data_IF_246178181878
#
_entry.id   IF_246178181878
#
_cell.length_a   1.000
_cell.length_b   1.000
_cell.length_c   1.000
_cell.angle_alpha   90.00
_cell.angle_beta   90.00
_cell.angle_gamma   90.00
#
_symmetry.space_group_name_H-M   'P 1'
#
loop_
_entity.id
_entity.type
_entity.pdbx_description
1 polymer ?
#
# COMPACT_ATOMS: atom_id res chain seq x y z
N UNK A 1 -36.09 -4.51 18.78
CA UNK A 1 -34.77 -3.17 18.96
C UNK A 1 -34.02 -4.81 18.43
N UNK A 2 -32.94 -3.94 17.16
CA UNK A 2 -32.07 -4.96 16.94
C UNK A 2 -30.89 -5.31 17.50
N UNK A 3 -30.65 -6.36 18.12
CA UNK A 3 -29.41 -6.50 19.08
C UNK A 3 -28.13 -5.36 19.08
N UNK A 4 -27.47 -4.71 20.23
CA UNK A 4 -26.56 -3.90 20.48
C UNK A 4 -25.13 -4.49 19.61
N UNK A 5 -25.36 -5.89 19.56
CA UNK A 5 -23.94 -6.40 19.60
C UNK A 5 -24.27 -6.76 17.96
N UNK A 6 -25.33 -6.66 16.94
CA UNK A 6 -25.22 -7.01 15.78
C UNK A 6 -24.52 -5.85 15.22
N UNK A 7 -24.75 -4.71 16.03
CA UNK A 7 -24.49 -3.30 15.00
C UNK A 7 -22.82 -2.80 15.54
N UNK A 8 -22.26 -4.12 16.56
CA UNK A 8 -21.02 -3.61 16.85
C UNK A 8 -20.29 -4.53 15.47
N UNK A 9 -20.55 -5.53 15.68
CA UNK A 9 -19.74 -7.10 14.59
C UNK A 9 -19.71 -6.28 13.10
N UNK A 10 -21.30 -5.53 12.65
CA UNK A 10 -21.33 -4.66 11.16
C UNK A 10 -20.16 -3.62 10.99
N UNK A 11 -19.75 -2.91 12.55
CA UNK A 11 -18.98 -1.97 12.78
C UNK A 11 -17.63 -2.53 12.10
N UNK A 12 -17.12 -3.69 13.32
CA UNK A 12 -15.71 -4.36 12.92
C UNK A 12 -15.50 -4.66 11.33
N UNK A 13 -16.53 -5.39 11.19
CA UNK A 13 -16.46 -6.17 9.43
C UNK A 13 -16.23 -5.20 8.83
N UNK A 14 -17.20 -4.20 8.86
CA UNK A 14 -16.46 -2.81 8.03
C UNK A 14 -15.05 -2.01 8.05
N UNK A 15 -14.82 -2.08 9.50
CA UNK A 15 -13.02 -1.36 9.52
C UNK A 15 -12.59 -2.53 8.79
N UNK A 16 -12.69 -3.95 9.19
CA UNK A 16 -11.53 -4.66 8.40
C UNK A 16 -11.63 -5.08 7.06
N UNK A 17 -12.81 -4.82 6.22
CA UNK A 17 -13.06 -4.73 5.16
C UNK A 17 -12.69 -3.51 4.33
N UNK A 18 -12.23 -2.23 4.99
CA UNK A 18 -11.14 -1.05 4.60
C UNK A 18 -10.12 -1.22 4.80
N UNK A 19 -9.43 -2.06 6.01
CA UNK A 19 -7.74 -2.29 6.22
C UNK A 19 -7.31 -3.37 4.86
N UNK A 20 -7.82 -4.47 4.99
CA UNK A 20 -8.05 -5.25 4.39
C UNK A 20 -7.90 -4.77 2.62
N UNK A 21 -8.65 -3.87 1.87
CA UNK A 21 -8.70 -2.54 0.75
C UNK A 21 -7.09 -2.20 0.65
N UNK A 22 -6.88 -1.08 1.71
CA UNK A 22 -5.93 -0.50 2.27
C UNK A 22 -4.39 -1.46 1.68
N UNK A 23 -4.46 -2.43 2.64
CA UNK A 23 -3.26 -3.28 2.43
C UNK A 23 -2.88 -3.68 1.13
N UNK A 24 -3.77 -3.83 0.49
CA UNK A 24 -3.98 -4.78 -1.17
C UNK A 24 -3.39 -3.54 -1.77
N UNK A 25 -4.01 -2.32 -2.07
CA UNK A 25 -4.09 -1.32 -2.54
C UNK A 25 -2.22 -0.86 -2.52
N UNK A 26 -1.98 -0.64 -1.30
CA UNK A 26 -0.95 -0.39 -0.98
C UNK A 26 0.60 -1.24 -1.26
N UNK A 27 0.03 -2.64 -1.33
CA UNK A 27 0.83 -3.72 -1.72
C UNK A 27 0.99 -3.55 -3.40
N UNK A 28 0.10 -3.36 -4.00
CA UNK A 28 -0.01 -2.92 -5.63
C UNK A 28 1.34 -1.74 -6.04
N UNK A 29 0.65 -0.87 -5.48
CA UNK A 29 1.50 0.12 -5.67
C UNK A 29 2.90 0.19 -5.46
N UNK A 30 3.23 -0.48 -4.54
CA UNK A 30 4.53 -0.81 -3.78
C UNK A 30 5.49 -1.74 -5.06
N UNK A 31 4.79 -2.72 -5.45
CA UNK A 31 5.28 -3.33 -6.89
C UNK A 31 5.09 -2.83 -7.74
N UNK A 32 4.29 -2.35 -8.40
CA UNK A 32 3.83 -1.03 -9.95
C UNK A 32 5.41 0.20 -9.43
N UNK A 33 6.03 0.38 -8.22
CA UNK A 33 7.09 1.49 -8.37
C UNK A 33 8.24 0.54 -8.15
N UNK A 34 8.32 -0.97 -7.61
CA UNK A 34 9.41 -1.76 -8.03
C UNK A 34 10.32 -2.24 -9.65
N UNK A 35 8.55 -2.64 -10.33
CA UNK A 35 8.56 -2.63 -11.32
C UNK A 35 9.48 -1.32 -12.23
N UNK A 36 9.45 -0.05 -11.96
CA UNK A 36 9.14 1.12 -12.53
C UNK A 36 10.73 1.71 -12.29
N UNK A 37 11.28 1.52 -11.28
CA UNK A 37 12.77 1.22 -10.80
C UNK A 37 13.77 0.16 -11.08
N UNK A 38 13.16 -0.78 -11.63
CA UNK A 38 13.02 -1.86 -12.78
C UNK A 38 13.80 -1.48 -14.28
N UNK A 39 12.79 -0.93 -14.31
CA UNK A 39 12.87 -0.40 -16.02
C UNK A 39 13.91 0.79 -15.99
N UNK A 40 13.51 1.78 -15.21
CA UNK A 40 14.63 2.32 -15.34
C UNK A 40 16.24 2.33 -15.25
N UNK A 41 16.57 1.34 -14.42
CA UNK A 41 17.84 0.85 -14.18
C UNK A 41 17.95 0.20 -15.61
N UNK A 42 16.81 -0.87 -16.06
CA UNK A 42 17.43 -1.15 -17.62
C UNK A 42 17.46 -0.33 -18.80
N UNK A 43 16.61 0.63 -18.48
CA UNK A 43 16.98 1.10 -19.89
C UNK A 43 18.14 2.50 -19.81
N UNK A 44 18.74 2.34 -18.79
CA UNK A 44 20.55 3.05 -18.47
C UNK A 44 20.03 4.65 -17.94
N UNK A 45 18.57 4.63 -17.49
CA UNK A 45 17.94 6.20 -17.08
C UNK A 45 19.18 6.65 -16.81
N UNK A 46 19.29 8.25 -16.90
CA UNK A 46 20.12 9.37 -15.72
C UNK A 46 20.13 8.87 -14.08
N UNK A 47 21.17 9.16 -13.80
CA UNK A 47 21.68 8.50 -11.90
C UNK A 47 20.72 8.96 -10.86
N UNK A 48 20.04 10.82 -11.47
CA UNK A 48 19.29 11.52 -11.07
C UNK A 48 17.55 10.79 -10.57
N UNK A 49 17.33 10.51 -12.25
CA UNK A 49 15.47 9.89 -12.45
C UNK A 49 15.66 8.67 -11.73
N UNK A 50 16.84 8.05 -11.46
CA UNK A 50 16.89 6.62 -11.49
C UNK A 50 16.62 6.54 -9.42
N UNK A 51 17.37 7.52 -8.93
CA UNK A 51 17.71 7.89 -7.40
C UNK A 51 16.44 8.42 -6.89
N UNK A 52 15.39 9.70 -8.08
CA UNK A 52 14.18 10.13 -7.19
C UNK A 52 13.08 8.92 -7.41
N UNK A 53 12.99 8.16 -8.25
CA UNK A 53 11.98 6.97 -8.52
C UNK A 53 12.37 5.79 -7.33
N UNK A 54 13.60 5.71 -6.91
CA UNK A 54 13.58 4.75 -5.53
C UNK A 54 13.21 5.41 -4.76
N UNK A 55 13.46 6.66 -4.61
CA UNK A 55 12.79 7.77 -3.12
C UNK A 55 10.87 7.50 -3.24
N UNK A 56 10.61 7.54 -4.37
CA UNK A 56 8.83 7.46 -4.46
C UNK A 56 8.39 5.63 -4.24
N UNK A 57 9.60 4.87 -4.19
CA UNK A 57 9.51 3.18 -4.19
C UNK A 57 9.43 3.40 -2.56
N UNK A 58 10.43 4.35 -1.79
CA UNK A 58 10.67 4.10 -0.43
C UNK A 58 9.28 4.67 0.56
N UNK A 59 8.97 5.72 -0.52
CA UNK A 59 7.42 6.21 0.16
C UNK A 59 6.33 5.74 0.02
N UNK A 60 6.18 4.44 -1.19
CA UNK A 60 5.06 3.67 -1.05
C UNK A 60 5.54 2.36 -0.14
N UNK A 61 6.35 1.96 -0.12
CA UNK A 61 7.06 0.76 0.89
C UNK A 61 7.12 1.49 2.44
N UNK A 62 6.69 2.32 2.88
CA UNK A 62 6.54 2.93 3.73
C UNK A 62 5.48 2.83 4.57
N UNK A 63 4.31 3.00 4.07
CA UNK A 63 2.74 2.43 4.07
C UNK A 63 2.34 1.13 3.96
N UNK A 64 3.03 0.44 3.97
CA UNK A 64 2.37 -1.05 3.97
C UNK A 64 3.04 -2.02 5.61
N UNK A 65 3.60 -1.45 6.29
CA UNK A 65 3.85 -2.07 7.35
C UNK A 65 2.62 -1.30 8.29
N UNK A 66 2.25 -0.07 8.41
CA UNK A 66 1.30 0.75 8.98
C UNK A 66 0.18 -0.38 8.71
N UNK A 67 -0.13 -0.36 7.38
CA UNK A 67 -1.47 -1.25 7.28
C UNK A 67 -1.89 -2.70 7.42
N UNK A 68 -0.59 -3.44 8.19
CA UNK A 68 -0.49 -4.86 8.44
C UNK A 68 -0.57 -4.83 10.04
N UNK A 69 0.02 -3.43 10.40
CA UNK A 69 -0.30 -3.31 12.01
C UNK A 69 -1.72 -3.55 12.91
N UNK A 70 -3.09 -2.62 11.96
CA UNK A 70 -4.08 -1.87 11.67
C UNK A 70 -4.99 -3.37 11.74
#
# INVERSE_FOLDING_TARGET
MEDPRIRQIKIKTGAVKRIAKETLVYGKEAEEQRLKVQKYKDENREEHETRKQEEVLQESLMMVPDCQRR
#
